data_IF_887530041279
#
_entry.id   IF_887530041279
#
_cell.length_a   1.000
_cell.length_b   1.000
_cell.length_c   1.000
_cell.angle_alpha   90.00
_cell.angle_beta   90.00
_cell.angle_gamma   90.00
#
_symmetry.space_group_name_H-M   'P 1'
#
loop_
_entity.id
_entity.type
_entity.pdbx_description
1 polymer ?
#
# COMPACT_ATOMS: atom_id res chain seq x y z
N UNK A 1 3.25 7.02 28.12
CA UNK A 1 2.91 6.78 26.52
C UNK A 1 2.14 7.16 25.83
N UNK A 2 1.37 7.60 25.60
CA UNK A 2 -0.18 7.51 24.57
C UNK A 2 0.24 6.70 23.22
N UNK A 3 -0.29 5.10 23.12
CA UNK A 3 -0.52 4.71 21.96
C UNK A 3 -0.82 5.39 20.57
N UNK A 4 -0.21 5.49 19.33
CA UNK A 4 -0.65 6.61 18.23
C UNK A 4 -1.53 5.12 17.39
N UNK A 5 -2.68 5.61 16.73
CA UNK A 5 -3.70 4.75 16.29
C UNK A 5 -3.61 4.90 14.94
N UNK A 6 -3.21 4.11 13.88
CA UNK A 6 -3.44 4.68 12.56
C UNK A 6 -4.58 3.55 11.64
N UNK A 7 -5.04 3.95 10.81
CA UNK A 7 -5.79 3.19 10.16
C UNK A 7 -5.72 2.42 8.53
N UNK A 8 -5.82 1.75 8.02
CA UNK A 8 -5.49 2.01 6.09
C UNK A 8 -6.61 2.11 5.50
N UNK A 9 -6.97 2.92 4.34
CA UNK A 9 -8.15 2.93 3.55
C UNK A 9 -8.85 1.92 3.34
N UNK A 10 -8.57 0.77 2.86
CA UNK A 10 -9.27 -0.59 2.74
C UNK A 10 -10.60 -0.30 3.90
N UNK A 11 -10.26 0.27 4.77
CA UNK A 11 -11.67 -0.03 5.69
C UNK A 11 -12.89 0.72 5.20
N UNK A 12 -13.09 2.01 4.11
CA UNK A 12 -13.62 2.39 3.04
C UNK A 12 -13.84 2.34 1.45
N UNK A 13 -12.77 1.26 1.01
CA UNK A 13 -12.52 0.97 -0.24
C UNK A 13 -11.65 -0.11 -0.30
N UNK A 14 -11.74 -1.11 -1.24
CA UNK A 14 -11.19 -2.17 -1.42
C UNK A 14 -9.80 -1.70 -2.54
N UNK A 15 -8.67 -1.74 -2.87
CA UNK A 15 -8.15 -1.64 -3.95
C UNK A 15 -7.63 -2.49 -5.40
N UNK A 16 -8.17 -4.13 -4.57
CA UNK A 16 -8.32 -5.36 -4.87
C UNK A 16 -9.75 -5.66 -5.80
N UNK A 17 -10.95 -4.85 -5.17
CA UNK A 17 -12.05 -5.09 -5.29
C UNK A 17 -12.94 -3.59 -5.62
N UNK A 18 -12.27 -2.72 -6.68
CA UNK A 18 -12.96 -1.25 -6.81
C UNK A 18 -14.20 -1.49 -6.83
N UNK A 19 -15.16 -1.72 -6.79
CA UNK A 19 -16.46 -2.00 -6.65
C UNK A 19 -16.90 -1.33 -5.47
N UNK A 20 -16.05 -2.22 -4.55
CA UNK A 20 -16.25 -1.97 -3.33
C UNK A 20 -15.68 -0.70 -2.73
N UNK A 21 -16.41 0.79 -2.81
CA UNK A 21 -16.35 1.60 -1.76
C UNK A 21 -14.77 2.77 -3.00
N UNK A 22 -15.13 2.17 -4.21
CA UNK A 22 -14.16 2.88 -5.41
C UNK A 22 -14.42 4.20 -5.39
N UNK A 23 -15.57 4.57 -4.96
CA UNK A 23 -16.42 6.04 -5.65
C UNK A 23 -15.96 7.00 -4.66
N UNK A 24 -15.64 6.42 -2.86
CA UNK A 24 -15.71 7.10 -1.95
C UNK A 24 -14.27 8.00 -2.01
N UNK A 25 -14.69 9.15 -2.33
CA UNK A 25 -13.75 10.37 -2.05
C UNK A 25 -12.53 10.18 -0.90
N UNK A 26 -11.76 10.43 -1.04
CA UNK A 26 -9.89 10.38 -0.31
C UNK A 26 -10.45 11.09 1.06
N UNK A 27 -10.76 12.25 0.42
CA UNK A 27 -11.07 13.18 1.79
C UNK A 27 -12.15 12.73 2.94
N UNK A 28 -13.67 11.76 1.99
CA UNK A 28 -14.36 11.59 3.24
C UNK A 28 -13.50 10.36 4.30
N UNK A 29 -12.61 9.45 3.94
CA UNK A 29 -12.11 8.32 4.26
C UNK A 29 -10.80 9.17 5.33
N UNK A 30 -10.27 10.52 4.94
CA UNK A 30 -9.47 11.58 5.92
C UNK A 30 -10.17 12.27 7.18
N UNK A 31 -11.62 12.91 6.83
CA UNK A 31 -12.06 13.60 7.60
C UNK A 31 -12.69 12.25 8.49
N UNK A 32 -13.28 11.32 8.02
CA UNK A 32 -14.00 10.45 9.14
C UNK A 32 -13.08 9.27 10.35
N UNK A 33 -11.54 9.50 9.45
CA UNK A 33 -10.44 8.96 10.17
C UNK A 33 -10.19 9.79 11.51
N UNK A 34 -9.96 10.91 11.41
CA UNK A 34 -9.59 11.91 11.82
C UNK A 34 -11.13 12.06 13.01
N UNK A 35 -12.24 12.11 12.97
CA UNK A 35 -13.52 12.07 13.62
C UNK A 35 -13.69 11.11 14.49
N UNK A 36 -13.13 9.68 14.33
CA UNK A 36 -13.35 8.64 14.76
C UNK A 36 -11.67 8.24 15.71
N UNK A 37 -10.91 9.64 15.78
CA UNK A 37 -9.70 9.40 16.56
C UNK A 37 -8.71 9.05 15.98
N UNK A 38 -8.59 8.62 14.83
CA UNK A 38 -7.01 8.19 14.41
C UNK A 38 -6.09 9.12 14.20
N UNK A 39 -4.91 8.67 14.12
CA UNK A 39 -3.51 10.14 14.53
C UNK A 39 -2.72 9.72 13.05
N UNK A 40 -2.95 8.66 12.07
CA UNK A 40 -2.70 8.85 10.87
C UNK A 40 -3.20 7.61 10.23
N UNK A 41 -3.03 7.52 9.00
CA UNK A 41 -3.46 7.10 7.92
C UNK A 41 -2.62 6.13 6.87
N UNK A 42 -2.85 4.61 7.01
CA UNK A 42 -1.86 4.39 5.83
C UNK A 42 -1.97 4.69 4.17
N UNK A 43 -1.08 4.77 3.94
CA UNK A 43 -0.52 5.25 1.81
C UNK A 43 -1.20 3.93 1.35
N UNK A 44 -2.53 3.99 0.73
CA UNK A 44 -3.27 3.33 0.15
C UNK A 44 -3.91 4.18 -1.73
N UNK A 45 -4.04 2.54 -2.19
CA UNK A 45 -4.46 3.23 -3.58
C UNK A 45 -5.48 4.74 -4.26
N UNK A 46 -5.76 5.26 -3.21
CA UNK A 46 -6.78 6.20 -3.61
C UNK A 46 -5.72 7.59 -3.27
N UNK A 47 -4.93 7.47 -2.66
CA UNK A 47 -4.20 8.82 -2.65
C UNK A 47 -3.59 9.12 -3.65
N UNK A 48 -2.83 10.66 -3.74
CA UNK A 48 -2.29 10.76 -4.95
C UNK A 48 -0.83 10.42 -5.43
N UNK A 49 0.02 9.86 -5.97
CA UNK A 49 1.02 9.53 -6.33
C UNK A 49 2.04 10.61 -6.72
N UNK A 50 1.46 11.68 -6.27
CA UNK A 50 2.74 12.73 -6.39
C UNK A 50 2.89 13.36 -4.67
N UNK A 51 4.12 13.28 -4.16
CA UNK A 51 4.34 13.50 -2.71
C UNK A 51 3.82 14.62 -2.34
N UNK A 52 4.00 15.94 -2.93
CA UNK A 52 3.71 16.94 -2.30
C UNK A 52 2.26 17.45 -2.20
N UNK A 53 0.98 17.07 -3.28
CA UNK A 53 -0.27 16.60 -3.13
C UNK A 53 -0.70 15.74 -1.75
N UNK A 54 0.23 14.20 -1.65
CA UNK A 54 0.11 13.75 -0.78
C UNK A 54 0.04 14.02 0.55
N UNK A 55 1.45 15.08 0.61
CA UNK A 55 1.74 15.92 1.94
C UNK A 55 0.92 16.93 2.56
N UNK A 56 0.25 17.75 1.39
CA UNK A 56 -0.45 18.82 1.63
C UNK A 56 -1.73 17.99 2.27
N UNK A 57 -2.40 16.75 1.31
CA UNK A 57 -3.76 16.23 1.71
C UNK A 57 -3.61 15.96 3.23
N UNK A 58 -2.61 15.21 3.33
CA UNK A 58 -2.62 14.48 4.87
C UNK A 58 -2.47 15.30 6.04
N UNK A 59 -1.83 16.47 5.78
CA UNK A 59 -1.50 18.14 6.84
C UNK A 59 -2.68 18.69 6.73
N UNK A 60 -3.86 18.66 5.94
CA UNK A 60 -4.87 19.47 5.63
C UNK A 60 -5.89 18.90 6.84
N UNK A 61 -6.02 17.70 7.30
CA UNK A 61 -6.77 17.02 8.04
C UNK A 61 -6.11 16.46 9.05
N UNK A 62 -4.64 17.01 9.75
CA UNK A 62 -4.13 16.85 10.76
C UNK A 62 -3.90 15.79 11.11
N UNK A 63 -3.47 14.46 10.18
CA UNK A 63 -2.87 13.09 10.11
C UNK A 63 -1.86 12.74 9.45
N UNK A 64 -0.90 11.75 10.18
CA UNK A 64 0.06 11.47 9.46
C UNK A 64 -0.01 10.30 8.26
N UNK A 65 1.11 10.06 7.82
CA UNK A 65 1.11 8.90 7.16
C UNK A 65 2.51 8.01 7.59
N UNK A 66 1.86 7.38 8.32
CA UNK A 66 2.87 6.19 9.34
C UNK A 66 4.02 5.11 8.35
N UNK A 67 3.10 4.51 6.91
CA UNK A 67 3.77 4.23 6.01
C UNK A 67 2.83 3.76 4.94
N UNK A 68 3.38 2.78 4.04
CA UNK A 68 2.60 2.11 2.85
C UNK A 68 3.19 0.83 2.02
N UNK A 69 1.92 0.10 1.78
CA UNK A 69 2.24 -0.94 1.38
C UNK A 69 2.76 -0.97 -0.40
N UNK A 70 3.84 -2.44 -0.44
CA UNK A 70 4.32 -1.66 -1.43
C UNK A 70 4.36 -3.65 -2.31
N UNK A 71 3.81 -3.44 -3.77
CA UNK A 71 3.60 -4.73 -4.22
C UNK A 71 4.89 -5.06 -5.18
N UNK A 72 5.99 -5.88 -4.65
CA UNK A 72 7.02 -6.70 -5.64
C UNK A 72 6.74 -7.32 -6.81
N UNK A 73 7.56 -7.19 -7.83
CA UNK A 73 7.28 -8.29 -8.77
C UNK A 73 8.58 -9.38 -8.63
N UNK A 74 9.03 -9.73 -8.09
CA UNK A 74 10.24 -10.31 -7.22
C UNK A 74 10.45 -11.46 -7.94
N UNK A 75 9.53 -12.13 -8.81
CA UNK A 75 9.55 -13.28 -9.93
C UNK A 75 9.96 -12.74 -11.35
N UNK A 76 9.33 -11.75 -11.60
CA UNK A 76 9.58 -10.76 -12.74
C UNK A 76 10.71 -9.69 -12.99
N UNK A 77 10.78 -9.85 -12.05
CA UNK A 77 12.49 -8.24 -12.35
C UNK A 77 13.36 -8.72 -11.57
N UNK A 78 14.46 -8.17 -11.80
CA UNK A 78 16.22 -8.47 -11.14
C UNK A 78 15.83 -7.52 -10.17
N UNK A 79 16.81 -7.74 -9.18
CA UNK A 79 16.56 -6.61 -8.25
C UNK A 79 17.29 -5.58 -7.95
N UNK A 80 18.06 -5.15 -9.47
CA UNK A 80 18.00 -3.74 -10.10
C UNK A 80 16.72 -2.83 -10.53
N UNK A 81 15.83 -4.09 -11.14
CA UNK A 81 14.95 -3.26 -12.07
C UNK A 81 13.70 -3.45 -10.80
N UNK A 82 13.26 -3.97 -9.45
CA UNK A 82 12.72 -4.07 -8.82
C UNK A 82 13.07 -2.82 -7.12
N UNK A 83 14.25 -2.74 -7.01
CA UNK A 83 15.22 -1.36 -6.68
C UNK A 83 14.63 0.38 -7.49
N UNK A 84 15.06 -0.15 -8.55
CA UNK A 84 14.37 0.91 -9.64
C UNK A 84 12.74 1.43 -9.43
N UNK A 85 12.05 0.14 -9.31
CA UNK A 85 10.50 0.34 -9.81
C UNK A 85 10.00 1.07 -8.15
N UNK A 86 10.66 0.62 -7.29
CA UNK A 86 10.16 1.31 -5.65
C UNK A 86 10.35 2.53 -5.17
N UNK A 87 11.55 3.42 -6.13
CA UNK A 87 11.93 4.46 -5.71
C UNK A 87 10.82 5.63 -5.55
N UNK A 88 10.35 5.52 -6.76
CA UNK A 88 9.23 6.60 -6.40
C UNK A 88 8.02 6.29 -5.35
N UNK A 89 7.93 5.30 -4.43
CA UNK A 89 7.08 4.99 -3.25
C UNK A 89 7.83 4.99 -2.34
N UNK A 90 9.75 4.86 -2.18
CA UNK A 90 9.74 5.26 -1.35
C UNK A 90 10.46 7.09 -1.01
N UNK A 91 10.54 7.53 -2.12
CA UNK A 91 10.44 9.44 -2.14
C UNK A 91 9.34 9.80 -1.48
N UNK A 92 8.19 9.19 -2.18
CA UNK A 92 7.08 9.50 -1.42
C UNK A 92 6.77 9.35 -0.15
N UNK A 93 7.22 8.01 0.70
CA UNK A 93 7.15 7.79 2.10
C UNK A 93 8.07 8.99 2.50
N UNK A 94 9.20 9.19 2.37
CA UNK A 94 10.16 9.95 2.65
C UNK A 94 9.87 10.98 2.83
N UNK A 95 8.87 11.75 1.80
CA UNK A 95 8.29 13.38 1.97
C UNK A 95 7.46 13.37 2.72
N UNK A 96 6.13 12.23 3.12
CA UNK A 96 5.42 12.38 4.27
C UNK A 96 5.78 11.86 4.96
N UNK A 97 7.00 11.97 5.06
CA UNK A 97 7.96 11.53 6.72
C UNK A 97 7.33 10.31 7.22
N UNK A 98 6.94 9.08 6.27
CA UNK A 98 6.44 7.79 6.71
C UNK A 98 8.03 7.31 6.69
N UNK A 99 7.92 5.90 8.48
CA UNK A 99 8.73 5.36 8.76
C UNK A 99 8.63 3.88 8.67
N UNK A 100 7.29 3.40 7.87
CA UNK A 100 7.07 2.05 7.89
C UNK A 100 7.12 1.79 6.40
N UNK A 101 8.15 0.87 5.67
CA UNK A 101 7.70 0.02 4.75
C UNK A 101 7.37 -1.42 4.30
N UNK A 102 6.05 -1.31 4.24
CA UNK A 102 5.29 -2.81 3.69
C UNK A 102 5.69 -3.09 2.65
N UNK A 103 6.19 -4.27 2.88
CA UNK A 103 7.08 -4.65 1.46
C UNK A 103 6.19 -6.27 1.17
N UNK A 104 5.71 -6.59 -0.14
CA UNK A 104 5.14 -7.89 -0.10
C UNK A 104 5.31 -8.41 -1.77
N UNK A 105 5.75 -9.38 -2.14
CA UNK A 105 6.14 -10.10 -3.24
C UNK A 105 4.44 -10.28 -3.71
N UNK A 106 3.99 -9.46 -4.77
CA UNK A 106 2.71 -9.89 -5.18
C UNK A 106 2.72 -10.74 -6.94
N UNK A 107 4.30 -11.02 -7.38
CA UNK A 107 3.93 -12.13 -8.54
C UNK A 107 3.16 -12.97 -8.31
N UNK A 108 3.18 -12.74 -9.83
CA UNK A 108 1.71 -13.73 -10.24
C UNK A 108 0.57 -14.14 -8.84
N UNK A 109 0.30 -13.00 -8.13
CA UNK A 109 -0.71 -13.23 -6.65
C UNK A 109 -1.98 -13.33 -7.86
N UNK A 110 -2.96 -13.94 -7.21
CA UNK A 110 -4.17 -14.23 -7.62
C UNK A 110 -5.47 -13.07 -7.17
N UNK A 111 -4.82 -12.59 -6.03
CA UNK A 111 -5.98 -11.43 -5.11
C UNK A 111 -6.84 -10.57 -6.07
N UNK A 112 -6.59 -10.06 -7.14
CA UNK A 112 -7.32 -8.87 -8.19
C UNK A 112 -8.14 -10.07 -9.15
N UNK A 113 -7.92 -11.23 -8.93
CA UNK A 113 -8.87 -12.37 -9.86
C UNK A 113 -10.21 -12.81 -9.20
N UNK A 114 -11.26 -12.52 -9.12
CA UNK A 114 -12.31 -12.60 -8.13
C UNK A 114 -13.12 -13.74 -8.33
N UNK A 115 -12.39 -14.54 -9.35
CA UNK A 115 -12.88 -16.11 -10.26
C UNK A 115 -11.97 -17.32 -9.89
N UNK A 116 -10.90 -16.67 -9.73
CA UNK A 116 -9.85 -17.76 -9.61
C UNK A 116 -9.91 -18.65 -7.73
N UNK A 117 -10.37 -19.95 -8.28
CA UNK A 117 -9.87 -20.45 -6.92
C UNK A 117 -8.79 -20.64 -6.01
N UNK A 118 -8.97 -19.93 -4.82
CA UNK A 118 -7.27 -20.46 -3.74
C UNK A 118 -6.65 -21.61 -3.99
N UNK A 119 -7.16 -22.94 -5.00
CA UNK A 119 -6.66 -24.02 -5.39
C UNK A 119 -5.69 -23.40 -6.61
N UNK A 120 -5.58 -22.70 -7.22
CA UNK A 120 -4.79 -21.68 -8.30
C UNK A 120 -4.34 -21.02 -8.21
N UNK A 121 -3.61 -20.76 -6.79
CA UNK A 121 -2.82 -19.96 -6.29
C UNK A 121 -0.86 -20.96 -6.91
N UNK A 122 -0.25 -19.85 -7.73
CA UNK A 122 1.43 -20.21 -7.50
C UNK A 122 2.02 -21.00 -6.60
N UNK A 123 2.55 -21.96 -7.20
CA UNK A 123 3.48 -22.45 -6.09
C UNK A 123 4.93 -22.06 -6.17
N UNK A 124 5.78 -22.14 -5.77
CA UNK A 124 7.40 -22.06 -6.31
C UNK A 124 7.95 -23.52 -5.76
N UNK A 125 8.59 -23.90 -7.02
CA UNK A 125 9.44 -25.50 -7.17
C UNK A 125 10.84 -25.45 -6.19
N UNK A 126 11.34 -26.33 -5.95
CA UNK A 126 12.35 -25.84 -4.60
C UNK A 126 13.27 -25.15 -5.30
N UNK A 127 13.95 -25.38 -6.74
CA UNK A 127 15.06 -24.40 -7.19
C UNK A 127 14.41 -23.07 -7.52
N UNK A 128 13.25 -22.51 -7.79
CA UNK A 128 12.95 -21.50 -8.12
C UNK A 128 12.70 -21.28 -6.62
N UNK A 129 12.41 -21.18 -5.58
CA UNK A 129 12.69 -20.83 -4.00
C UNK A 129 14.04 -20.83 -3.88
N UNK A 130 14.68 -21.53 -4.15
CA UNK A 130 16.52 -21.20 -3.56
C UNK A 130 16.84 -19.58 -4.66
N UNK A 131 16.13 -19.59 -5.95
CA UNK A 131 16.53 -18.31 -6.21
C UNK A 131 15.84 -17.40 -5.84
N UNK A 132 14.72 -17.56 -5.37
CA UNK A 132 14.20 -16.33 -4.82
C UNK A 132 14.32 -15.37 -3.57
N UNK A 133 14.97 -16.70 -2.52
CA UNK A 133 15.81 -16.21 -1.09
C UNK A 133 17.42 -15.71 -1.41
N UNK A 134 17.76 -15.55 -2.66
CA UNK A 134 19.38 -14.90 -2.90
C UNK A 134 18.79 -13.64 -2.63
#
# INVERSE_FOLDING_TARGET
MKAKIGIAPISWSNDDMPELGGDTPIEVCLEEAKKAGYTGIELGGKFPRNPGKTYFLINKFELRMPGGWYGAQLRKRTINEEWSAMQDHLNLLKIVKGDIFVFADVSESIQSGVSRPLSSMPTLEKDELKNYCK
#
